data_IF_035799971806
#
_entry.id   IF_035799971806
#
_cell.length_a   1.000
_cell.length_b   1.000
_cell.length_c   1.000
_cell.angle_alpha   90.00
_cell.angle_beta   90.00
_cell.angle_gamma   90.00
#
_symmetry.space_group_name_H-M   'P 1'
#
loop_
_entity.id
_entity.type
_entity.pdbx_description
1 polymer ?
2 polymer ?
3 water ?
#
loop_
_entity_poly.entity_id
_entity_poly.type
_entity_poly.pdbx_seq_one_letter_code
_entity_poly.pdbx_strand_id
1 'polydeoxyribonucleotide' '(DT)(DA)(DT)(DC)(DG)(DA)(DT)(DA)' ?
#
# COMPACT_ATOMS: atom_id res chain seq x y z
N UNK C 1 9.01 -0.41 9.82
CA UNK C 1 9.89 0.76 9.86
C UNK C 1 10.70 0.89 8.58
N UNK C 2 10.46 -0.09 7.72
CA UNK C 2 11.13 -0.11 6.44
C UNK C 2 10.40 -0.96 5.38
N UNK C 3 9.56 -1.90 5.85
CA UNK C 3 8.81 -2.69 4.91
C UNK C 3 7.61 -3.38 5.55
N UNK C 4 6.36 -3.00 5.16
CA UNK C 4 5.11 -3.57 5.68
C UNK C 4 4.01 -3.81 4.68
N UNK C 5 3.08 -4.58 5.19
CA UNK C 5 1.93 -4.92 4.43
C UNK C 5 1.14 -3.67 4.43
N UNK C 6 0.18 -3.67 3.53
CA UNK C 6 -0.70 -2.55 3.43
C UNK C 6 -1.58 -2.43 4.69
N UNK C 7 -2.36 -3.49 4.87
CA UNK C 7 -3.29 -3.66 5.94
C UNK C 7 -2.74 -3.19 7.25
N UNK C 8 -1.52 -3.55 7.39
CA UNK C 8 -0.85 -3.19 8.58
C UNK C 8 -0.71 -1.73 8.62
N UNK C 9 0.00 -1.23 7.62
CA UNK C 9 0.25 0.20 7.47
C UNK C 9 -1.01 0.99 7.69
N UNK C 10 -2.09 0.29 7.29
CA UNK C 10 -3.44 0.76 7.40
C UNK C 10 -3.73 0.93 8.87
N UNK C 11 -3.76 -0.22 9.56
CA UNK C 11 -3.98 -0.26 10.97
C UNK C 11 -3.21 0.80 11.70
N UNK C 12 -1.96 0.99 11.30
CA UNK C 12 -1.21 2.05 11.95
C UNK C 12 -1.73 3.46 11.66
N UNK C 13 -1.43 3.98 10.45
CA UNK C 13 -1.78 5.33 10.01
C UNK C 13 -3.17 5.62 9.39
N UNK C 14 -4.12 4.67 9.41
CA UNK C 14 -5.44 4.97 8.85
C UNK C 14 -5.54 5.25 7.35
N UNK C 15 -6.55 4.57 6.78
CA UNK C 15 -6.86 4.61 5.37
C UNK C 15 -6.75 5.99 4.72
N UNK C 16 -7.02 6.98 5.50
CA UNK C 16 -6.89 8.27 4.92
C UNK C 16 -5.44 8.57 4.64
N UNK C 17 -4.61 8.61 5.70
CA UNK C 17 -3.20 8.92 5.51
C UNK C 17 -2.56 8.06 4.46
N UNK C 18 -2.92 6.77 4.52
CA UNK C 18 -2.36 5.84 3.57
C UNK C 18 -2.58 6.37 2.15
N UNK C 19 -3.85 6.38 1.78
CA UNK C 19 -4.36 6.85 0.50
C UNK C 19 -3.58 7.97 -0.11
N UNK C 20 -3.55 9.05 0.62
CA UNK C 20 -2.85 10.22 0.20
C UNK C 20 -1.45 9.87 -0.18
N UNK C 21 -0.74 9.24 0.74
CA UNK C 21 0.63 8.82 0.51
C UNK C 21 0.78 8.03 -0.77
N UNK C 22 -0.12 7.07 -1.02
CA UNK C 22 0.02 6.29 -2.25
C UNK C 22 -0.33 7.13 -3.42
N UNK C 23 -1.28 8.01 -3.16
CA UNK C 23 -1.78 8.91 -4.17
C UNK C 23 -2.92 8.26 -4.95
N UNK C 24 -3.75 7.57 -4.23
CA UNK C 24 -4.87 6.95 -4.85
C UNK C 24 -6.09 7.33 -4.05
N UNK C 25 -7.24 6.90 -4.50
CA UNK C 25 -8.45 7.26 -3.81
C UNK C 25 -8.74 6.27 -2.68
N UNK C 26 -8.99 6.83 -1.49
CA UNK C 26 -9.32 6.13 -0.24
C UNK C 26 -10.08 4.83 -0.45
N UNK C 27 -11.06 4.96 -1.29
CA UNK C 27 -11.86 3.83 -1.52
C UNK C 27 -11.04 2.77 -2.14
N UNK C 28 -10.05 3.23 -2.94
CA UNK C 28 -9.22 2.32 -3.71
C UNK C 28 -8.67 1.29 -2.79
N UNK C 29 -8.20 1.85 -1.65
CA UNK C 29 -7.56 1.13 -0.55
C UNK C 29 -8.37 0.08 0.20
N UNK C 30 -9.34 0.53 1.00
CA UNK C 30 -10.15 -0.39 1.79
C UNK C 30 -10.69 -1.51 0.93
N UNK C 31 -10.95 -1.15 -0.30
CA UNK C 31 -11.42 -2.13 -1.21
C UNK C 31 -10.32 -3.15 -1.41
N UNK C 32 -9.12 -2.62 -1.66
CA UNK C 32 -7.94 -3.44 -1.83
C UNK C 32 -7.79 -4.40 -0.66
N UNK C 33 -7.76 -3.83 0.52
CA UNK C 33 -7.67 -4.63 1.70
C UNK C 33 -8.85 -5.60 1.74
N UNK C 34 -10.04 -5.07 1.51
CA UNK C 34 -11.23 -5.89 1.54
C UNK C 34 -11.16 -7.09 0.67
N UNK C 35 -10.32 -6.95 -0.32
CA UNK C 35 -10.10 -8.01 -1.25
C UNK C 35 -8.86 -8.83 -0.88
N UNK C 36 -8.17 -8.39 0.18
CA UNK C 36 -6.96 -9.04 0.66
C UNK C 36 -5.95 -9.34 -0.47
N UNK C 37 -5.24 -8.30 -0.92
CA UNK C 37 -4.22 -8.41 -1.94
C UNK C 37 -2.86 -8.18 -1.27
N UNK C 38 -1.85 -8.96 -1.64
CA UNK C 38 -0.53 -8.86 -1.04
C UNK C 38 0.21 -7.64 -1.52
N UNK C 39 0.09 -6.55 -0.78
CA UNK C 39 0.77 -5.37 -1.22
C UNK C 39 1.67 -5.01 -0.12
N UNK C 40 2.79 -4.50 -0.50
CA UNK C 40 3.71 -4.16 0.51
C UNK C 40 4.18 -2.79 0.21
N UNK C 41 4.61 -2.15 1.26
CA UNK C 41 5.02 -0.81 1.14
C UNK C 41 6.34 -0.66 1.79
N UNK C 42 7.16 0.19 1.21
CA UNK C 42 8.49 0.42 1.71
C UNK C 42 8.62 1.84 2.18
N UNK C 43 9.60 2.07 3.06
CA UNK C 43 9.75 3.42 3.54
C UNK C 43 11.11 4.10 3.37
N UNK C 44 11.27 4.87 2.28
CA UNK C 44 12.51 5.59 2.02
C UNK C 44 12.79 6.48 3.22
N UNK C 45 14.03 6.35 3.76
CA UNK C 45 14.50 7.08 4.94
C UNK C 45 13.91 8.47 5.08
N UNK C 46 13.62 9.07 3.91
CA UNK C 46 13.01 10.38 3.81
C UNK C 46 11.51 10.25 4.00
N UNK C 47 11.15 9.23 4.76
CA UNK C 47 9.79 8.93 5.09
C UNK C 47 8.89 8.73 3.88
N UNK C 48 9.44 8.56 2.67
CA UNK C 48 8.64 8.39 1.47
C UNK C 48 8.19 6.95 1.28
N UNK C 49 6.90 6.75 0.99
CA UNK C 49 6.36 5.40 0.82
C UNK C 49 6.27 4.97 -0.62
N UNK C 50 6.10 3.65 -0.79
CA UNK C 50 5.90 3.08 -2.10
C UNK C 50 5.34 1.65 -1.98
N UNK C 51 4.55 1.27 -2.96
CA UNK C 51 3.96 -0.05 -2.87
C UNK C 51 4.19 -0.93 -4.08
N UNK C 52 3.81 -2.17 -3.90
CA UNK C 52 3.95 -3.11 -4.95
C UNK C 52 3.23 -4.33 -4.53
N UNK C 53 2.38 -4.78 -5.39
CA UNK C 53 1.61 -5.93 -5.04
C UNK C 53 2.22 -7.14 -5.68
N UNK C 54 2.22 -8.28 -4.97
CA UNK C 54 2.81 -9.48 -5.54
C UNK C 54 1.76 -10.23 -6.33
N UNK C 55 1.58 -9.90 -7.60
CA UNK C 55 0.53 -10.53 -8.39
C UNK C 55 0.53 -12.03 -8.57
N UNK C 56 1.33 -12.53 -9.54
CA UNK C 56 1.38 -13.99 -9.78
C UNK C 56 2.76 -14.39 -10.12
N UNK C 57 3.52 -14.68 -9.07
CA UNK C 57 4.89 -14.98 -9.29
C UNK C 57 5.55 -13.63 -9.46
N UNK C 58 4.98 -12.80 -10.30
CA UNK C 58 5.39 -11.46 -10.59
C UNK C 58 4.91 -10.48 -9.56
N UNK C 59 5.79 -9.54 -9.32
CA UNK C 59 5.59 -8.40 -8.47
C UNK C 59 5.40 -7.13 -9.35
N UNK C 60 4.16 -6.61 -9.40
CA UNK C 60 3.77 -5.42 -10.15
C UNK C 60 3.72 -4.27 -9.19
N UNK C 61 3.46 -3.11 -9.73
CA UNK C 61 3.38 -1.95 -8.88
C UNK C 61 2.04 -1.75 -8.29
N UNK C 62 1.97 -0.60 -7.67
CA UNK C 62 0.77 -0.18 -7.02
C UNK C 62 0.80 1.30 -6.77
N UNK C 63 -0.08 1.97 -7.48
CA UNK C 63 -0.94 1.33 -8.42
C UNK C 63 -0.25 1.17 -9.78
N UNK C 64 -1.00 0.45 -10.63
CA UNK C 64 -0.71 0.04 -12.02
C UNK C 64 -1.15 0.93 -13.25
N UNK C 65 -1.67 2.19 -13.07
CA UNK C 65 -2.10 3.13 -14.14
C UNK C 65 -1.64 4.58 -13.86
#
# INVERSE_FOLDING_TARGET
EQRITLKDYAMRFGQTKTAKDLGVYQSAINKAIHAGRKIFLTINADGSVYAEEVKDGEVKPFPSN
#
